data_IF_954250580000
#
_entry.id   IF_954250580000
#
_cell.length_a   1.000
_cell.length_b   1.000
_cell.length_c   1.000
_cell.angle_alpha   90.00
_cell.angle_beta   90.00
_cell.angle_gamma   90.00
#
_symmetry.space_group_name_H-M   'P 1'
#
loop_
_entity.id
_entity.type
_entity.pdbx_description
1 polymer ?
#
# COMPACT_ATOMS: atom_id res chain seq x y z
N UNK A 1 29.12 -17.73 23.32
CA UNK A 1 29.46 -18.33 22.15
C UNK A 1 28.10 -18.08 21.16
N UNK A 2 27.37 -17.11 20.61
CA UNK A 2 26.65 -16.50 20.39
C UNK A 2 26.04 -17.20 18.42
N UNK A 3 25.74 -18.44 18.88
CA UNK A 3 25.16 -18.99 17.27
C UNK A 3 24.05 -17.97 16.73
N UNK A 4 24.58 -17.07 16.05
CA UNK A 4 23.37 -17.07 15.11
C UNK A 4 23.29 -17.81 14.00
N UNK A 5 21.81 -18.60 13.95
CA UNK A 5 21.40 -19.13 13.02
C UNK A 5 20.83 -18.24 12.06
N UNK A 6 21.69 -17.58 10.76
CA UNK A 6 20.86 -17.13 9.58
C UNK A 6 19.85 -18.06 8.93
N UNK A 7 17.91 -17.92 9.23
CA UNK A 7 17.71 -18.46 8.46
C UNK A 7 18.41 -19.26 7.12
N UNK A 8 17.95 -20.66 6.95
CA UNK A 8 18.53 -21.30 5.94
C UNK A 8 18.78 -20.44 4.68
N UNK A 9 19.64 -20.78 3.45
CA UNK A 9 19.88 -19.99 2.05
C UNK A 9 18.48 -20.30 1.26
N UNK A 10 17.75 -20.78 1.62
CA UNK A 10 16.56 -21.40 0.37
C UNK A 10 15.02 -20.17 0.43
N UNK A 11 15.17 -19.18 0.85
CA UNK A 11 14.48 -18.07 0.76
C UNK A 11 14.73 -16.96 0.09
N UNK A 12 15.79 -16.46 -0.07
CA UNK A 12 16.02 -15.54 -1.12
C UNK A 12 15.68 -16.05 -2.35
N UNK A 13 16.08 -17.55 -2.90
CA UNK A 13 15.93 -18.24 -4.12
C UNK A 13 14.31 -18.11 -4.26
N UNK A 14 13.50 -18.65 -3.32
CA UNK A 14 11.96 -17.76 -3.24
C UNK A 14 11.19 -16.81 -3.81
N UNK A 15 11.97 -15.93 -3.54
CA UNK A 15 11.71 -14.41 -3.41
C UNK A 15 12.04 -14.13 -5.27
N UNK A 16 13.11 -14.81 -5.61
CA UNK A 16 13.42 -14.60 -7.11
C UNK A 16 12.63 -15.43 -8.04
N UNK A 17 12.49 -16.44 -7.43
CA UNK A 17 11.96 -17.49 -8.44
C UNK A 17 10.01 -16.77 -8.43
N UNK A 18 9.58 -16.20 -7.69
CA UNK A 18 8.41 -15.33 -7.31
C UNK A 18 8.23 -14.19 -8.68
N UNK A 19 9.58 -13.75 -8.73
CA UNK A 19 9.61 -12.17 -9.40
C UNK A 19 10.08 -12.73 -10.62
N UNK A 20 10.70 -13.68 -10.98
CA UNK A 20 10.65 -14.37 -12.08
C UNK A 20 9.64 -14.87 -12.82
N UNK A 21 9.22 -15.99 -11.86
CA UNK A 21 7.37 -16.35 -12.54
C UNK A 21 6.21 -15.24 -12.67
N UNK A 22 6.65 -14.14 -11.73
CA UNK A 22 5.97 -12.49 -12.15
C UNK A 22 6.57 -12.06 -13.21
N UNK A 23 7.03 -12.39 -13.92
CA UNK A 23 7.99 -11.49 -15.16
C UNK A 23 7.40 -12.23 -16.41
N UNK A 24 7.65 -13.70 -16.23
CA UNK A 24 7.01 -14.79 -17.31
C UNK A 24 5.80 -15.15 -17.48
N UNK A 25 4.89 -14.59 -16.35
CA UNK A 25 3.65 -14.59 -16.86
C UNK A 25 3.03 -13.72 -17.65
N UNK A 26 3.10 -12.72 -17.88
CA UNK A 26 2.93 -11.82 -19.11
C UNK A 26 3.02 -12.94 -20.10
N UNK A 27 4.06 -12.93 -20.79
CA UNK A 27 4.00 -13.84 -21.42
C UNK A 27 3.02 -14.83 -21.58
N UNK A 28 2.46 -15.68 -20.67
CA UNK A 28 1.98 -16.80 -21.06
C UNK A 28 0.12 -16.38 -20.54
N UNK A 29 -0.10 -15.16 -19.90
CA UNK A 29 -1.14 -14.59 -19.96
C UNK A 29 -1.96 -14.06 -21.19
N UNK A 30 -0.67 -13.92 -21.97
CA UNK A 30 -1.36 -13.30 -23.38
C UNK A 30 -1.34 -13.85 -24.62
N UNK A 31 -1.24 -15.18 -24.48
CA UNK A 31 -0.52 -16.37 -25.09
C UNK A 31 -2.23 -16.91 -24.70
N UNK A 32 -2.80 -17.36 -23.55
CA UNK A 32 -4.10 -17.57 -23.37
C UNK A 32 -5.39 -17.12 -23.48
N UNK A 33 -4.77 -15.41 -23.54
CA UNK A 33 -6.62 -14.84 -24.19
C UNK A 33 -7.39 -14.25 -23.36
N UNK A 34 -7.02 -14.26 -21.95
CA UNK A 34 -8.18 -14.71 -20.85
C UNK A 34 -8.10 -12.68 -20.12
N UNK A 35 -8.98 -12.23 -20.53
CA UNK A 35 -9.65 -10.93 -20.02
C UNK A 35 -9.58 -11.04 -18.47
N UNK A 36 -9.28 -11.72 -17.38
CA UNK A 36 -9.69 -12.29 -16.41
C UNK A 36 -9.58 -11.31 -15.33
N UNK A 37 -10.04 -10.87 -14.05
CA UNK A 37 -9.58 -10.29 -13.07
C UNK A 37 -7.64 -10.15 -12.90
N UNK A 38 -7.19 -10.50 -13.49
CA UNK A 38 -5.79 -10.00 -13.49
C UNK A 38 -5.17 -9.13 -12.63
N UNK A 39 -5.76 -8.15 -12.54
CA UNK A 39 -5.26 -7.09 -11.67
C UNK A 39 -4.95 -7.27 -10.10
N UNK A 40 -6.49 -8.02 -9.83
CA UNK A 40 -6.20 -8.23 -8.35
C UNK A 40 -5.07 -9.65 -8.12
N UNK A 41 -4.76 -10.38 -9.14
CA UNK A 41 -3.98 -11.27 -8.98
C UNK A 41 -2.30 -10.77 -8.91
N UNK A 42 -2.05 -9.82 -10.01
CA UNK A 42 -1.21 -9.14 -10.34
C UNK A 42 -1.09 -8.06 -8.96
N UNK A 43 -1.33 -7.51 -7.74
CA UNK A 43 -1.25 -6.85 -6.94
C UNK A 43 -0.82 -7.72 -5.59
N UNK A 44 -1.49 -8.37 -5.58
CA UNK A 44 -1.58 -9.86 -4.80
C UNK A 44 0.45 -10.46 -4.67
N UNK A 45 0.59 -11.08 -6.35
CA UNK A 45 2.14 -11.45 -6.48
C UNK A 45 2.68 -10.49 -6.08
N UNK A 46 2.53 -8.85 -6.79
CA UNK A 46 3.78 -7.88 -6.13
C UNK A 46 4.09 -7.46 -5.07
N UNK A 47 2.79 -7.83 -4.47
CA UNK A 47 2.45 -7.39 -2.76
C UNK A 47 3.76 -8.31 -2.07
N UNK A 48 3.58 -9.33 -2.38
CA UNK A 48 4.32 -10.89 -1.94
C UNK A 48 5.57 -10.75 -2.31
N UNK A 49 5.97 -10.38 -3.55
CA UNK A 49 7.34 -10.12 -4.27
C UNK A 49 7.69 -9.03 -3.55
N UNK A 50 7.40 -8.09 -3.10
CA UNK A 50 8.08 -6.74 -2.78
C UNK A 50 8.46 -7.62 -0.78
N UNK A 51 7.06 -7.67 -0.21
CA UNK A 51 7.32 -8.33 1.12
C UNK A 51 8.10 -9.58 1.52
N UNK A 52 8.52 -10.17 0.37
CA UNK A 52 9.80 -11.45 0.34
C UNK A 52 10.63 -10.97 0.08
N UNK A 53 11.01 -9.98 -0.44
CA UNK A 53 12.39 -8.86 -0.56
C UNK A 53 12.38 -8.15 0.75
N UNK A 54 11.31 -7.34 1.02
CA UNK A 54 11.78 -6.71 2.27
C UNK A 54 11.99 -7.27 3.75
N UNK A 55 11.77 -8.64 3.86
CA UNK A 55 12.15 -9.75 4.60
C UNK A 55 13.68 -10.11 4.23
N UNK A 56 14.26 -9.85 3.33
CA UNK A 56 15.58 -10.69 3.01
C UNK A 56 16.60 -9.28 3.76
N UNK A 57 15.95 -8.20 3.27
CA UNK A 57 16.64 -6.84 3.11
C UNK A 57 16.65 -6.22 4.51
N UNK A 58 15.83 -6.74 5.53
CA UNK A 58 15.56 -6.12 6.73
C UNK A 58 16.70 -5.76 7.77
N UNK A 59 16.93 -4.76 7.78
CA UNK A 59 18.06 -4.49 8.83
C UNK A 59 17.27 -4.54 10.05
N UNK A 60 18.57 -4.64 11.30
CA UNK A 60 18.22 -4.69 12.65
C UNK A 60 17.03 -3.29 13.19
N UNK A 61 16.52 -3.70 13.85
CA UNK A 61 14.42 -3.44 13.92
C UNK A 61 14.26 -1.79 14.18
N UNK A 62 15.58 -0.96 14.73
CA UNK A 62 15.42 0.14 14.22
C UNK A 62 15.68 0.72 13.04
N UNK A 63 16.97 0.28 12.38
CA UNK A 63 17.12 0.78 11.18
C UNK A 63 15.53 0.80 10.11
N UNK A 64 15.01 -0.40 10.51
CA UNK A 64 13.82 -1.27 10.06
C UNK A 64 12.57 0.01 9.93
N UNK A 65 12.29 0.34 11.41
CA UNK A 65 11.35 1.54 11.59
C UNK A 65 11.74 2.66 10.53
N UNK A 66 13.01 3.25 10.98
CA UNK A 66 13.67 4.49 9.90
C UNK A 66 12.89 4.28 8.85
N UNK A 67 13.64 3.12 8.13
CA UNK A 67 13.65 3.08 6.69
C UNK A 67 11.68 2.91 6.60
N UNK A 68 10.87 2.12 7.38
CA UNK A 68 9.82 2.23 6.67
C UNK A 68 9.08 4.00 7.06
N UNK A 69 9.12 4.39 8.15
CA UNK A 69 9.40 6.17 8.28
C UNK A 69 9.97 7.13 6.61
N UNK A 70 11.06 6.81 6.32
CA UNK A 70 11.22 7.35 4.89
C UNK A 70 10.70 7.20 4.12
N UNK A 71 10.28 5.88 3.92
CA UNK A 71 9.73 5.26 2.84
C UNK A 71 8.03 5.89 2.81
N UNK A 72 7.48 6.56 3.60
CA UNK A 72 5.81 6.83 4.01
C UNK A 72 6.31 8.35 3.60
N UNK A 73 7.46 8.87 3.96
CA UNK A 73 7.93 10.39 3.78
C UNK A 73 8.20 10.31 1.99
N UNK A 74 8.71 9.43 1.87
CA UNK A 74 8.64 10.00 0.19
C UNK A 74 7.96 9.11 -0.61
N UNK A 75 6.65 8.63 -0.17
CA UNK A 75 5.79 8.59 -0.84
C UNK A 75 4.65 9.35 -1.06
N UNK A 76 4.81 10.24 0.56
CA UNK A 76 3.70 11.34 0.74
C UNK A 76 4.83 12.62 -0.16
N UNK A 77 5.74 12.56 -0.35
CA UNK A 77 6.79 13.59 -1.18
C UNK A 77 6.26 13.53 -2.57
N UNK A 78 6.31 12.14 -3.10
CA UNK A 78 6.06 11.90 -4.04
C UNK A 78 4.48 12.17 -4.74
N UNK A 79 3.68 12.24 -3.96
CA UNK A 79 1.79 12.41 -4.08
C UNK A 79 2.02 14.12 -4.02
N UNK A 80 2.70 14.58 -2.91
CA UNK A 80 2.35 15.50 -3.29
C UNK A 80 3.44 16.96 -4.85
N UNK A 81 4.31 15.85 -4.55
CA UNK A 81 5.13 16.43 -6.46
C UNK A 81 3.92 16.36 -7.60
N UNK A 82 3.26 15.05 -7.42
CA UNK A 82 2.33 14.98 -8.54
C UNK A 82 1.29 16.05 -8.40
N UNK A 83 0.86 16.58 -6.82
CA UNK A 83 -0.53 17.47 -6.87
C UNK A 83 -0.01 18.70 -7.25
N UNK A 84 0.96 19.45 -6.72
CA UNK A 84 1.50 21.18 -7.04
C UNK A 84 2.47 20.83 -8.30
N UNK A 85 2.95 19.69 -8.57
CA UNK A 85 4.24 19.54 -10.17
C UNK A 85 3.25 19.97 -11.06
N UNK A 86 2.71 18.50 -11.19
CA UNK A 86 1.76 17.46 -12.59
C UNK A 86 0.83 18.26 -12.39
N UNK A 87 -0.05 19.05 -11.45
CA UNK A 87 -1.10 19.62 -11.64
C UNK A 87 -2.31 18.10 -11.31
N UNK A 88 -2.17 16.89 -10.92
CA UNK A 88 -3.29 15.78 -10.58
C UNK A 88 -3.62 16.07 -9.64
N UNK A 89 -5.33 16.35 -9.31
CA UNK A 89 -5.99 16.41 -8.29
C UNK A 89 -6.08 15.02 -7.63
N UNK A 90 -6.22 15.09 -6.03
CA UNK A 90 -6.45 13.65 -5.43
C UNK A 90 -7.86 13.43 -5.46
N UNK A 91 -8.45 12.79 -5.83
CA UNK A 91 -9.61 12.26 -5.49
C UNK A 91 -9.80 11.43 -3.72
N UNK A 92 -11.13 11.90 -3.31
CA UNK A 92 -11.46 11.72 -1.97
C UNK A 92 -10.59 10.44 -1.39
N UNK A 93 -10.74 9.71 -2.03
CA UNK A 93 -10.27 8.11 -1.86
C UNK A 93 -8.89 8.19 -1.59
N UNK A 94 -7.73 8.90 -2.72
CA UNK A 94 -6.73 8.93 -2.52
C UNK A 94 -6.36 9.82 -0.70
N UNK A 95 -7.05 10.91 -0.53
CA UNK A 95 -6.63 11.53 0.03
C UNK A 95 -6.88 11.01 1.71
N UNK A 96 -8.14 9.47 1.78
CA UNK A 96 -7.74 9.06 2.61
C UNK A 96 -6.97 8.26 2.55
N UNK A 97 -6.05 7.92 1.59
CA UNK A 97 -5.41 6.64 1.76
C UNK A 97 -3.82 7.52 2.71
N UNK A 98 -3.82 8.85 1.99
CA UNK A 98 -2.68 9.93 2.44
C UNK A 98 -2.65 10.05 4.15
N UNK A 99 -4.00 10.17 4.67
CA UNK A 99 -4.04 10.08 5.94
C UNK A 99 -3.41 8.79 6.69
N UNK A 100 -3.96 7.74 5.99
CA UNK A 100 -3.08 6.20 6.70
C UNK A 100 -1.48 6.20 5.93
N UNK A 101 -0.98 6.67 5.17
CA UNK A 101 0.10 6.61 5.20
C UNK A 101 0.84 7.62 6.33
N UNK A 102 0.38 9.02 6.66
CA UNK A 102 0.78 9.78 7.13
C UNK A 102 0.73 9.17 8.90
N UNK A 103 -0.78 8.34 9.12
CA UNK A 103 -0.76 7.57 10.69
C UNK A 103 0.67 6.72 10.82
N UNK A 104 0.51 5.96 9.84
CA UNK A 104 2.03 4.86 9.69
C UNK A 104 2.95 5.37 9.70
N UNK A 105 3.17 6.67 8.93
CA UNK A 105 4.41 7.22 8.79
C UNK A 105 4.95 7.64 10.41
N UNK A 106 3.94 8.17 11.05
CA UNK A 106 3.88 8.77 12.35
C UNK A 106 4.58 7.45 13.64
N UNK A 107 3.69 6.12 13.69
CA UNK A 107 3.78 5.44 14.45
C UNK A 107 5.28 4.43 14.05
N UNK A 108 5.63 3.94 12.82
CA UNK A 108 6.93 4.46 12.36
C UNK A 108 8.11 5.03 12.86
N UNK A 109 8.13 6.23 12.90
CA UNK A 109 8.98 7.19 13.00
C UNK A 109 8.99 6.75 14.93
N UNK A 110 7.71 7.03 15.82
CA UNK A 110 7.78 6.82 17.36
C UNK A 110 8.51 5.14 17.64
N UNK A 111 8.24 4.42 16.66
CA UNK A 111 8.79 3.21 17.19
C UNK A 111 10.38 2.90 17.03
N UNK A 112 11.05 3.82 15.98
CA UNK A 112 12.67 3.85 15.16
C UNK A 112 13.05 4.49 16.69
N UNK A 113 12.35 5.96 17.17
CA UNK A 113 13.05 6.72 18.52
C UNK A 113 13.15 5.78 19.96
N UNK A 114 11.97 5.07 19.83
CA UNK A 114 11.46 4.08 21.49
C UNK A 114 12.25 2.86 21.36
N UNK A 115 12.64 2.48 20.01
CA UNK A 115 13.50 1.18 19.98
C UNK A 115 12.95 0.21 20.80
N UNK A 116 12.03 -0.29 20.67
CA UNK A 116 11.42 -0.99 21.85
C UNK A 116 11.60 -2.61 21.32
N UNK A 117 11.68 -3.21 22.73
CA UNK A 117 11.79 -4.52 22.75
C UNK A 117 10.46 -5.50 22.01
N UNK A 118 10.94 -7.07 22.03
CA UNK A 118 10.06 -7.51 21.70
C UNK A 118 8.56 -7.53 21.63
N UNK A 119 8.14 -7.29 22.35
CA UNK A 119 6.75 -7.10 23.29
C UNK A 119 6.15 -5.79 22.64
N UNK A 120 6.96 -4.43 22.50
CA UNK A 120 6.40 -3.59 22.28
C UNK A 120 6.63 -3.18 20.94
N UNK A 121 7.46 -4.08 19.92
CA UNK A 121 7.40 -4.58 18.37
C UNK A 121 6.21 -4.50 17.91
N UNK A 122 5.30 -6.01 18.77
CA UNK A 122 4.37 -6.41 18.81
C UNK A 122 3.04 -5.68 18.95
N UNK A 123 3.03 -4.59 20.13
CA UNK A 123 2.33 -3.73 20.10
C UNK A 123 1.97 -2.82 18.70
N UNK A 124 3.46 -2.36 18.27
CA UNK A 124 3.80 -1.14 17.23
C UNK A 124 3.12 -1.87 15.71
N UNK A 125 3.62 -3.27 15.54
CA UNK A 125 2.57 -4.36 14.27
C UNK A 125 1.69 -4.18 14.23
N UNK A 126 0.70 -4.19 15.40
CA UNK A 126 -0.99 -4.26 15.90
C UNK A 126 -1.41 -3.04 15.41
N UNK A 127 -0.39 -1.29 15.95
CA UNK A 127 -1.17 -0.71 15.28
C UNK A 127 -1.06 0.06 14.17
N UNK A 128 0.10 -0.34 13.48
CA UNK A 128 0.23 -0.44 11.91
C UNK A 128 -0.46 -1.22 11.26
N UNK A 129 -1.06 -2.61 11.56
CA UNK A 129 -2.05 -3.81 10.94
C UNK A 129 -3.62 -2.77 10.52
N UNK A 130 -3.91 -1.95 11.76
CA UNK A 130 -4.88 -0.80 12.29
C UNK A 130 -5.04 0.04 11.17
N UNK A 131 -3.76 1.00 11.14
CA UNK A 131 -4.12 2.00 9.90
C UNK A 131 -3.84 1.43 8.50
N UNK A 132 -2.56 0.35 8.55
CA UNK A 132 -2.30 -0.30 6.94
C UNK A 132 -3.42 -0.99 6.66
N UNK A 133 -4.21 -1.87 7.47
CA UNK A 133 -5.72 -2.56 7.20
C UNK A 133 -6.80 -1.45 6.63
N UNK A 134 -6.47 -0.17 7.72
CA UNK A 134 -7.93 0.59 6.68
C UNK A 134 -7.42 1.18 5.37
N UNK A 135 -6.49 1.80 5.40
CA UNK A 135 -5.61 2.34 3.90
C UNK A 135 -5.60 1.22 2.95
N UNK A 136 -4.96 -0.39 3.42
CA UNK A 136 -5.59 -1.48 2.44
C UNK A 136 -6.96 -1.74 1.58
N UNK A 137 -7.90 -1.72 2.36
CA UNK A 137 -9.48 -1.56 2.44
C UNK A 137 -10.15 -0.53 1.39
N UNK A 138 -9.57 1.03 1.40
CA UNK A 138 -9.67 1.89 0.87
C UNK A 138 -8.71 1.88 -0.23
N UNK A 139 -7.68 1.15 -0.31
CA UNK A 139 -6.77 1.29 -1.90
C UNK A 139 -7.80 -0.03 -2.41
N UNK A 140 -8.21 -1.09 -2.19
CA UNK A 140 -8.60 -2.44 -2.28
C UNK A 140 -10.09 -1.85 -3.31
N UNK A 141 -11.11 -1.25 -2.61
CA UNK A 141 -12.03 -0.41 -3.04
C UNK A 141 -11.96 0.88 -4.37
N UNK A 142 -10.68 1.53 -4.06
CA UNK A 142 -10.46 2.60 -5.44
C UNK A 142 -10.33 1.90 -6.53
N UNK A 143 -9.13 0.40 -6.20
CA UNK A 143 -8.98 -0.69 -7.45
C UNK A 143 -10.19 -0.86 -8.08
N UNK A 144 -11.40 -1.37 -7.05
CA UNK A 144 -12.42 -2.14 -7.81
C UNK A 144 -13.18 -1.10 -8.52
N UNK A 145 -13.16 0.18 -7.62
CA UNK A 145 -14.15 1.27 -8.57
C UNK A 145 -13.71 1.31 -10.08
N UNK A 146 -12.40 1.67 -10.40
CA UNK A 146 -11.49 1.42 -11.15
C UNK A 146 -11.76 0.49 -12.24
N UNK A 147 -12.23 -0.97 -11.69
CA UNK A 147 -12.53 -2.06 -12.41
C UNK A 147 -14.24 -2.16 -13.06
N UNK A 148 -14.97 -0.83 -12.30
CA UNK A 148 -16.27 -0.67 -12.95
C UNK A 148 -16.42 -0.65 -14.71
N UNK A 149 -17.26 -1.30 -15.05
CA UNK A 149 -17.90 -0.52 -16.35
C UNK A 149 -17.92 0.93 -16.26
N UNK A 150 -18.14 1.58 -17.25
CA UNK A 150 -18.66 2.93 -17.37
C UNK A 150 -19.87 3.65 -17.25
N UNK A 151 -20.76 2.62 -17.35
CA UNK A 151 -22.23 2.69 -17.29
C UNK A 151 -22.70 2.45 -15.55
N UNK A 152 -21.85 1.36 -14.92
CA UNK A 152 -21.74 1.31 -13.40
C UNK A 152 -20.89 2.37 -12.34
N UNK A 153 -20.33 3.16 -13.11
CA UNK A 153 -19.21 4.13 -12.79
C UNK A 153 -20.54 4.88 -11.45
N UNK A 154 -20.23 5.25 -10.37
CA UNK A 154 -21.19 5.97 -9.57
C UNK A 154 -20.99 7.82 -10.35
N UNK A 155 -21.95 8.65 -10.30
CA UNK A 155 -21.92 10.03 -11.01
C UNK A 155 -20.66 10.79 -10.31
N UNK A 156 -19.77 11.69 -10.67
CA UNK A 156 -19.10 12.72 -10.47
C UNK A 156 -19.53 13.04 -8.90
N UNK A 157 -19.02 13.18 -7.98
CA UNK A 157 -19.45 13.46 -6.24
C UNK A 157 -18.59 15.05 -6.15
N UNK A 158 -19.53 15.31 -5.31
CA UNK A 158 -19.60 16.81 -5.05
C UNK A 158 -17.85 17.33 -4.65
N UNK A 159 -17.14 17.91 -4.74
CA UNK A 159 -16.19 18.11 -4.16
C UNK A 159 -15.67 18.03 -2.79
N UNK A 160 -14.62 17.63 -2.36
CA UNK A 160 -14.32 17.25 -0.66
C UNK A 160 -14.38 18.28 0.00
N UNK A 161 -14.25 19.44 -0.79
CA UNK A 161 -14.18 20.61 0.86
C UNK A 161 -15.52 20.82 0.48
N UNK A 162 -16.38 21.35 -0.84
CA UNK A 162 -18.02 21.43 -0.63
C UNK A 162 -18.52 20.14 0.38
N UNK A 163 -18.41 19.13 0.33
CA UNK A 163 -19.10 17.99 1.74
C UNK A 163 -18.37 18.37 2.78
N UNK A 164 -17.15 18.90 3.56
CA UNK A 164 -17.19 19.14 4.59
C UNK A 164 -17.82 20.14 4.79
N UNK A 165 -17.92 21.37 4.14
CA UNK A 165 -18.65 22.65 4.25
C UNK A 165 -20.14 22.44 5.07
N UNK A 166 -21.09 21.46 3.31
CA UNK A 166 -22.36 21.48 3.63
C UNK A 166 -23.16 20.36 4.66
N UNK A 167 -22.42 19.10 4.54
CA UNK A 167 -22.34 17.96 5.05
C UNK A 167 -22.01 17.21 6.62
N UNK A 168 -22.74 16.86 6.96
CA UNK A 168 -22.41 16.48 8.72
C UNK A 168 -20.91 15.11 8.50
N UNK A 169 -20.11 15.02 9.55
CA UNK A 169 -18.95 14.22 9.07
C UNK A 169 -18.77 13.16 8.81
N UNK A 170 -19.81 12.60 9.67
CA UNK A 170 -20.28 10.72 8.72
C UNK A 170 -21.27 10.89 7.48
N UNK A 171 -21.39 11.85 6.86
CA UNK A 171 -22.33 11.82 5.89
C UNK A 171 -21.34 11.70 4.67
N UNK A 172 -20.02 12.53 4.95
CA UNK A 172 -18.61 12.85 3.99
C UNK A 172 -17.68 11.45 4.28
N UNK A 173 -18.01 10.87 5.25
CA UNK A 173 -17.41 9.74 5.57
C UNK A 173 -17.65 8.45 4.64
N UNK A 174 -19.11 8.15 4.53
CA UNK A 174 -20.07 7.51 3.54
C UNK A 174 -20.21 7.64 2.23
N UNK A 175 -20.04 8.91 1.72
CA UNK A 175 -19.94 9.84 0.47
C UNK A 175 -18.63 9.29 0.10
N UNK A 176 -17.28 9.60 0.65
CA UNK A 176 -16.34 9.73 0.12
C UNK A 176 -15.85 7.59 -0.21
N UNK A 177 -16.03 6.60 1.13
CA UNK A 177 -16.24 5.68 1.10
C UNK A 177 -16.88 4.80 -0.16
N UNK A 178 -18.12 5.51 -0.38
CA UNK A 178 -19.03 4.86 -1.45
C UNK A 178 -18.23 5.21 -2.75
N UNK A 179 -17.56 6.36 -3.09
CA UNK A 179 -16.50 6.84 -4.00
C UNK A 179 -17.61 7.72 -5.01
N UNK A 180 -17.02 8.51 -5.88
CA UNK A 180 -17.53 9.41 -6.87
C UNK A 180 -16.69 8.64 -7.99
N UNK A 181 -17.31 9.29 -9.21
CA UNK A 181 -16.58 8.98 -10.79
C UNK A 181 -15.54 9.26 -11.13
N UNK A 182 -14.61 10.47 -10.60
CA UNK A 182 -13.42 10.65 -10.34
C UNK A 182 -12.43 9.96 -9.50
N UNK A 183 -13.11 9.04 -8.92
CA UNK A 183 -11.85 7.30 -8.22
C UNK A 183 -12.46 6.45 -9.46
N UNK A 184 -12.99 6.47 -10.45
CA UNK A 184 -13.00 5.33 -11.29
C UNK A 184 -11.86 5.66 -12.48
N UNK A 185 -11.52 7.14 -12.52
CA UNK A 185 -10.68 7.04 -13.46
C UNK A 185 -9.35 6.96 -13.26
N UNK A 186 -8.34 6.17 -14.29
CA UNK A 186 -7.47 5.55 -14.44
C UNK A 186 -6.68 6.90 -14.29
N UNK A 187 -5.40 7.55 -14.02
CA UNK A 187 -4.75 8.85 -14.29
C UNK A 187 -3.54 8.25 -15.01
N UNK A 188 -2.74 8.13 -14.02
CA UNK A 188 -1.19 7.59 -14.26
C UNK A 188 -1.09 6.53 -13.85
N UNK A 189 -0.47 5.58 -14.67
CA UNK A 189 -0.18 3.75 -14.88
C UNK A 189 1.25 3.43 -14.57
N UNK A 190 1.68 2.93 -14.08
CA UNK A 190 3.28 2.28 -14.11
C UNK A 190 3.16 0.84 -13.82
N UNK A 191 3.83 -0.07 -14.78
CA UNK A 191 3.61 -1.69 -15.02
C UNK A 191 2.20 -1.65 -14.79
N UNK A 192 1.49 -1.37 -15.67
CA UNK A 192 -0.29 -1.97 -15.44
C UNK A 192 -0.76 -1.43 -14.20
N UNK A 193 -0.73 -0.84 -13.22
CA UNK A 193 -1.11 -1.00 -12.16
C UNK A 193 -1.08 0.40 -12.16
N UNK A 194 -2.45 1.05 -11.45
CA UNK A 194 -2.65 2.75 -11.19
C UNK A 194 -1.84 2.94 -10.12
N UNK A 195 -1.96 4.12 -9.64
CA UNK A 195 -1.81 4.92 -8.60
C UNK A 195 -2.41 3.87 -7.19
N UNK A 196 -3.44 3.35 -7.05
CA UNK A 196 -4.41 2.91 -6.22
C UNK A 196 -3.54 1.09 -6.35
N UNK A 197 -3.64 1.15 -7.22
CA UNK A 197 -2.74 -0.41 -6.89
C UNK A 197 -1.82 -0.52 -6.40
N UNK A 198 -0.65 0.78 -6.54
CA UNK A 198 0.52 0.29 -5.62
C UNK A 198 0.12 1.20 -4.72
N UNK A 199 -0.99 1.53 -4.10
CA UNK A 199 -0.83 1.97 -2.39
C UNK A 199 -1.39 1.01 -1.85
N UNK A 200 -2.30 0.00 -2.90
CA UNK A 200 -2.29 -1.11 -2.11
C UNK A 200 -1.19 -2.21 -1.49
N UNK A 201 -0.23 -2.59 -3.13
CA UNK A 201 0.88 -2.86 -2.41
C UNK A 201 1.46 -2.18 -1.71
N UNK A 202 1.80 -1.13 -1.50
CA UNK A 202 2.22 -0.47 -0.49
C UNK A 202 2.04 -0.71 0.83
N UNK A 203 0.55 -0.66 1.27
CA UNK A 203 0.20 -1.00 2.92
C UNK A 203 0.71 -2.36 3.13
N UNK A 204 0.03 -3.66 1.98
CA UNK A 204 0.28 -5.01 2.34
C UNK A 204 1.90 -5.06 3.17
N UNK A 205 2.84 -4.36 1.95
CA UNK A 205 4.23 -4.81 1.85
C UNK A 205 4.65 -4.17 3.51
N UNK A 206 4.42 -2.81 3.60
CA UNK A 206 4.62 -2.36 5.45
C UNK A 206 3.55 -2.52 6.26
N UNK A 207 2.79 -3.90 5.93
CA UNK A 207 2.27 -4.42 7.28
C UNK A 207 3.13 -5.58 7.52
N UNK A 208 3.17 -6.63 6.26
CA UNK A 208 4.36 -7.64 6.62
C UNK A 208 5.20 -7.45 7.07
N UNK A 209 6.49 -6.14 6.54
CA UNK A 209 7.17 -5.55 6.86
C UNK A 209 7.62 -5.06 8.42
N UNK A 210 6.54 -4.16 9.32
CA UNK A 210 6.22 -4.31 10.78
C UNK A 210 6.09 -5.72 11.40
N UNK A 211 5.44 -6.75 10.90
CA UNK A 211 5.28 -7.88 11.81
C UNK A 211 6.84 -9.31 11.73
N UNK A 212 7.21 -8.80 10.33
CA UNK A 212 8.58 -9.18 10.36
C UNK A 212 9.46 -8.59 11.41
N UNK A 213 9.51 -7.35 11.13
CA UNK A 213 9.91 -6.70 12.55
C UNK A 213 10.46 -7.67 13.81
N UNK A 214 9.58 -8.13 14.10
CA UNK A 214 9.24 -8.41 15.57
C UNK A 214 10.34 -9.44 15.58
N UNK A 215 10.33 -10.53 14.89
CA UNK A 215 11.66 -11.30 14.65
C UNK A 215 12.99 -10.67 14.98
N UNK A 216 13.04 -9.87 14.72
CA UNK A 216 14.35 -9.08 14.54
C UNK A 216 15.26 -8.18 15.63
N UNK A 217 16.45 -8.88 15.97
CA UNK A 217 17.30 -7.70 17.34
C UNK A 217 17.89 -6.85 16.96
#
# INVERSE_FOLDING_TARGET
MNNRRYPSLSWPWVGLLLCLALLGQEYLLQAIGSNAPLTAYRIALMAVGVASLALILLPPRRIGYLLGFLVCVGLMGYALYLQYGEGIEPCPLCMLQRICVVAMGVVFLIAALHNPGRAGAGAYALVQLVFGGAGAAIAARHVWLQSLPKDEVPACGMGLDYMLETLPFTDVLRNVLEGSGECAEKGWEFLHLSIAGWTLVFFVAMIVASFALIRRD
#
